data_IF_947688299075
#
_entry.id   IF_947688299075
#
_cell.length_a   1.000
_cell.length_b   1.000
_cell.length_c   1.000
_cell.angle_alpha   90.00
_cell.angle_beta   90.00
_cell.angle_gamma   90.00
#
_symmetry.space_group_name_H-M   'P 1'
#
loop_
_entity.id
_entity.type
_entity.pdbx_description
1 polymer ?
#
# COMPACT_ATOMS: atom_id res chain seq x y z
N UNK A 1 10.39 9.36 -28.46
CA UNK A 1 10.59 10.36 -29.48
C UNK A 1 10.77 11.27 -28.18
N UNK A 2 12.20 11.90 -27.94
CA UNK A 2 12.23 13.39 -27.18
C UNK A 2 12.55 14.31 -28.15
N UNK A 3 12.31 15.31 -27.87
CA UNK A 3 12.11 16.68 -29.38
C UNK A 3 12.67 17.05 -28.59
N UNK A 4 13.95 17.28 -29.43
CA UNK A 4 15.20 18.88 -29.28
C UNK A 4 14.67 20.44 -28.41
N UNK A 5 14.98 20.69 -27.76
CA UNK A 5 14.75 22.12 -27.00
C UNK A 5 12.90 21.88 -26.33
N UNK A 6 12.90 20.78 -25.66
CA UNK A 6 11.77 20.85 -25.11
C UNK A 6 11.84 20.31 -23.43
N UNK A 7 11.39 21.32 -22.94
CA UNK A 7 11.56 20.46 -21.35
C UNK A 7 10.60 19.84 -20.70
N UNK A 8 10.55 18.62 -20.18
CA UNK A 8 10.15 17.64 -19.75
C UNK A 8 10.47 17.44 -18.03
N UNK A 9 9.16 17.01 -17.82
CA UNK A 9 9.11 16.39 -16.41
C UNK A 9 9.32 14.71 -15.77
N UNK A 10 10.63 14.69 -14.79
CA UNK A 10 10.87 13.71 -14.34
C UNK A 10 10.59 13.12 -13.32
N UNK A 11 9.62 12.73 -13.09
CA UNK A 11 9.12 12.56 -11.42
C UNK A 11 9.39 10.70 -10.96
N UNK A 12 10.03 10.87 -10.08
CA UNK A 12 10.72 9.21 -8.95
C UNK A 12 10.09 9.14 -7.88
N UNK A 13 9.22 8.01 -8.07
CA UNK A 13 8.56 7.64 -6.74
C UNK A 13 9.43 6.63 -5.70
N UNK A 14 9.91 6.74 -5.00
CA UNK A 14 11.26 6.22 -4.13
C UNK A 14 10.37 5.43 -3.20
N UNK A 15 10.15 4.36 -2.85
CA UNK A 15 9.17 3.67 -1.81
C UNK A 15 10.44 2.88 -0.97
N UNK A 16 10.24 2.86 0.46
CA UNK A 16 10.63 1.95 1.43
C UNK A 16 9.92 1.62 1.98
N UNK A 17 10.42 0.09 1.98
CA UNK A 17 9.79 -1.06 2.19
C UNK A 17 10.20 -1.21 4.05
N UNK A 18 10.18 -0.41 5.01
CA UNK A 18 10.14 -0.28 6.41
C UNK A 18 12.29 0.10 6.35
N UNK A 19 12.82 0.01 7.68
CA UNK A 19 14.34 0.52 7.89
C UNK A 19 14.62 -1.06 8.30
N UNK A 20 15.81 -1.36 8.09
CA UNK A 20 16.68 -2.42 8.20
C UNK A 20 16.82 -2.35 9.85
N UNK A 21 16.87 -3.48 10.02
CA UNK A 21 16.42 -3.52 11.89
C UNK A 21 17.96 -4.44 12.39
N UNK A 22 18.63 -5.18 11.05
CA UNK A 22 20.15 -5.75 12.28
C UNK A 22 20.42 -5.18 12.76
N UNK A 23 21.39 -5.57 13.91
CA UNK A 23 22.60 -4.61 14.78
C UNK A 23 24.12 -5.22 13.87
N UNK A 24 24.40 -4.35 13.48
CA UNK A 24 25.66 -4.05 12.72
C UNK A 24 26.16 -2.64 12.95
N UNK A 25 27.75 -2.92 13.70
CA UNK A 25 28.49 -1.90 13.86
C UNK A 25 28.87 -1.04 12.65
N UNK A 26 28.74 0.03 12.84
CA UNK A 26 29.20 1.05 11.18
C UNK A 26 28.33 0.83 10.01
N UNK A 27 27.45 0.03 9.89
CA UNK A 27 26.50 0.37 8.70
C UNK A 27 25.31 0.96 8.44
N UNK A 28 25.63 2.45 7.64
CA UNK A 28 24.44 3.07 7.13
C UNK A 28 24.27 2.13 5.89
N UNK A 29 22.36 2.03 5.99
CA UNK A 29 21.51 1.70 5.08
C UNK A 29 20.68 2.97 4.30
N UNK A 30 21.17 2.67 2.68
CA UNK A 30 20.92 3.96 1.88
C UNK A 30 19.61 3.62 1.51
N UNK A 31 18.45 4.58 1.79
CA UNK A 31 16.92 4.31 0.93
C UNK A 31 17.00 5.31 -0.04
N UNK A 32 16.36 5.88 -0.96
CA UNK A 32 16.01 6.57 -2.31
C UNK A 32 16.94 6.44 -3.20
N UNK A 33 16.74 7.52 -3.86
CA UNK A 33 18.15 7.83 -4.60
C UNK A 33 19.31 8.16 -4.57
N UNK A 34 20.54 7.51 -4.05
CA UNK A 34 21.60 7.83 -3.47
C UNK A 34 22.64 7.80 -4.46
N UNK A 35 22.66 7.85 -5.80
CA UNK A 35 23.26 7.61 -6.95
C UNK A 35 23.04 8.76 -8.38
N UNK A 36 23.95 8.56 -9.00
CA UNK A 36 24.23 9.64 -10.32
C UNK A 36 23.37 8.97 -10.99
N UNK A 37 21.96 10.01 -11.50
CA UNK A 37 21.33 9.77 -13.05
C UNK A 37 21.57 10.25 -14.28
N UNK A 38 21.57 8.81 -14.85
CA UNK A 38 21.89 9.43 -16.25
C UNK A 38 20.99 9.29 -17.46
N UNK A 39 21.36 10.00 -18.82
CA UNK A 39 20.06 9.61 -19.56
C UNK A 39 20.89 10.19 -20.58
N UNK A 40 20.80 8.99 -21.96
CA UNK A 40 21.41 8.30 -23.23
C UNK A 40 22.64 8.80 -22.99
N UNK A 41 23.21 8.96 -21.80
CA UNK A 41 24.95 8.44 -21.68
C UNK A 41 25.47 10.22 -21.24
N UNK A 42 24.39 10.98 -20.87
CA UNK A 42 24.49 12.27 -20.40
C UNK A 42 24.32 12.63 -19.13
N UNK A 43 25.03 12.71 -18.38
CA UNK A 43 25.02 12.94 -17.07
C UNK A 43 23.74 13.62 -16.40
N UNK A 44 22.37 13.62 -15.77
CA UNK A 44 21.72 14.80 -15.52
C UNK A 44 22.41 15.33 -13.73
N UNK A 45 23.36 16.68 -13.73
CA UNK A 45 23.71 16.90 -13.17
C UNK A 45 22.47 17.96 -12.20
N UNK A 46 22.25 17.75 -10.95
CA UNK A 46 21.41 18.51 -10.10
C UNK A 46 21.62 20.10 -9.75
N UNK A 47 23.04 20.31 -10.12
CA UNK A 47 23.38 21.19 -9.92
C UNK A 47 23.45 22.96 -11.49
N UNK A 48 23.12 22.60 -12.47
CA UNK A 48 23.13 23.52 -13.27
C UNK A 48 21.66 23.98 -13.26
N UNK A 49 21.50 25.45 -13.12
CA UNK A 49 20.10 26.51 -13.83
C UNK A 49 19.58 25.86 -14.15
N UNK A 50 19.57 24.76 -15.58
CA UNK A 50 18.22 23.91 -16.27
C UNK A 50 18.11 22.59 -15.17
N UNK A 51 18.99 21.80 -14.13
CA UNK A 51 18.02 20.76 -14.23
C UNK A 51 18.29 20.66 -12.41
N UNK A 52 16.85 21.56 -12.33
CA UNK A 52 16.59 21.72 -10.84
C UNK A 52 15.92 20.08 -10.35
N UNK A 53 16.85 19.96 -9.16
CA UNK A 53 15.91 18.77 -8.20
C UNK A 53 14.83 18.80 -7.08
N UNK A 54 13.81 18.78 -7.60
CA UNK A 54 13.17 19.12 -6.61
C UNK A 54 12.76 17.75 -5.24
N UNK A 55 12.40 17.56 -3.93
CA UNK A 55 12.03 16.55 -3.54
C UNK A 55 10.84 17.19 -2.53
N UNK A 56 9.61 15.93 -2.20
CA UNK A 56 8.69 16.00 -1.36
C UNK A 56 8.91 15.03 -0.99
N UNK A 57 8.54 14.95 0.50
CA UNK A 57 7.88 13.66 1.47
C UNK A 57 6.56 13.63 1.38
N UNK A 58 6.35 12.04 1.34
CA UNK A 58 5.23 11.43 1.36
C UNK A 58 4.22 11.62 0.00
N UNK A 59 3.01 11.23 0.20
CA UNK A 59 2.09 11.24 -0.88
C UNK A 59 1.24 12.68 -0.87
N UNK A 60 0.56 13.27 -1.85
CA UNK A 60 0.01 14.25 -1.33
C UNK A 60 -1.67 14.17 -1.14
N UNK A 61 -1.98 13.02 -0.99
CA UNK A 61 -3.01 12.27 -0.13
C UNK A 61 -2.64 12.31 1.05
N UNK A 62 -1.82 11.74 1.76
CA UNK A 62 -1.08 11.83 2.65
C UNK A 62 -1.10 12.84 3.44
N UNK A 63 -0.19 13.75 2.68
CA UNK A 63 -0.42 15.49 3.26
C UNK A 63 -1.68 15.79 3.65
N UNK A 64 -2.61 15.70 3.10
CA UNK A 64 -3.86 15.95 3.24
C UNK A 64 -5.28 15.15 4.03
N UNK A 65 -4.38 13.91 4.65
CA UNK A 65 -4.78 13.07 5.48
C UNK A 65 -6.24 12.61 4.78
N UNK A 66 -6.58 12.55 3.54
CA UNK A 66 -7.97 11.81 2.79
C UNK A 66 -8.31 11.01 3.34
N UNK A 67 -7.43 9.54 4.20
CA UNK A 67 -8.28 8.68 5.08
C UNK A 67 -8.35 8.88 6.19
N UNK A 68 -8.97 10.27 6.49
CA UNK A 68 -9.65 11.08 7.73
C UNK A 68 -10.74 11.55 7.14
N UNK A 69 -11.97 11.74 7.83
CA UNK A 69 -12.86 12.68 7.41
C UNK A 69 -13.12 14.20 6.73
N UNK A 70 -12.14 14.93 7.72
CA UNK A 70 -11.61 16.20 7.40
C UNK A 70 -10.73 16.10 6.37
N UNK A 71 -9.98 15.17 5.88
CA UNK A 71 -8.81 14.95 4.44
C UNK A 71 -9.84 15.05 3.42
N UNK A 72 -10.91 13.57 3.35
CA UNK A 72 -11.42 13.05 2.50
C UNK A 72 -12.04 14.48 2.06
N UNK A 73 -13.01 15.51 2.46
CA UNK A 73 -13.43 16.59 2.19
C UNK A 73 -12.53 17.50 1.63
N UNK A 74 -11.11 17.19 1.68
CA UNK A 74 -10.20 18.24 0.30
C UNK A 74 -10.24 18.12 -0.60
N UNK A 75 -10.43 17.11 -1.24
CA UNK A 75 -10.74 16.71 -2.26
C UNK A 75 -11.85 15.98 -3.16
N UNK A 76 -12.14 16.44 -4.57
CA UNK A 76 -12.93 16.00 -4.84
C UNK A 76 -12.85 14.48 -5.92
N UNK A 77 -13.51 13.09 -4.59
CA UNK A 77 -13.49 12.28 -5.32
C UNK A 77 -14.41 11.96 -6.65
N UNK A 78 -13.79 10.71 -7.38
CA UNK A 78 -14.11 10.68 -8.34
C UNK A 78 -15.30 9.27 -8.61
N UNK A 79 -17.02 9.90 -8.28
CA UNK A 79 -17.98 7.95 -8.08
C UNK A 79 -17.65 7.05 -9.08
N UNK A 80 -16.64 7.41 -9.82
CA UNK A 80 -16.85 6.04 -10.72
C UNK A 80 -15.10 5.40 -10.98
N UNK A 81 -15.05 4.87 -9.72
CA UNK A 81 -14.00 3.86 -9.44
C UNK A 81 -13.23 3.08 -10.44
N UNK A 82 -14.06 2.48 -11.31
CA UNK A 82 -14.01 1.44 -11.80
C UNK A 82 -12.41 2.83 -13.22
N UNK A 83 -12.39 3.73 -13.36
CA UNK A 83 -11.50 4.98 -13.78
C UNK A 83 -9.95 4.49 -13.02
N UNK A 84 -9.76 4.37 -11.65
CA UNK A 84 -8.90 3.84 -11.01
C UNK A 84 -7.89 2.69 -10.96
N UNK A 85 -9.11 1.98 -11.61
CA UNK A 85 -8.30 0.00 -12.00
C UNK A 85 -7.04 0.20 -12.98
N UNK A 86 -5.90 -0.74 -12.28
CA UNK A 86 -4.84 -0.31 -13.30
C UNK A 86 -4.22 0.75 -13.86
N UNK A 87 -4.54 1.66 -12.95
CA UNK A 87 -3.76 3.28 -12.74
C UNK A 87 -3.06 2.82 -11.49
N UNK A 88 -1.85 2.84 -11.65
CA UNK A 88 -0.76 3.07 -10.31
C UNK A 88 -0.88 4.17 -9.70
N UNK A 89 -0.65 4.67 -8.39
CA UNK A 89 -0.31 5.67 -7.80
C UNK A 89 -2.51 6.49 -7.55
N UNK A 90 -3.13 5.63 -7.32
CA UNK A 90 -4.47 5.65 -6.96
C UNK A 90 -5.37 5.51 -5.01
N UNK A 91 -6.18 6.38 -5.27
CA UNK A 91 -6.61 6.35 -4.31
C UNK A 91 -8.24 6.08 -4.16
N UNK A 92 -8.73 4.82 -3.34
CA UNK A 92 -10.33 4.42 -3.16
C UNK A 92 -10.48 4.97 -2.05
N UNK A 93 -12.01 5.25 -1.94
CA UNK A 93 -12.71 5.57 -0.99
C UNK A 93 -13.92 4.96 -0.96
N UNK A 94 -14.32 4.13 0.56
CA UNK A 94 -16.17 3.56 0.67
C UNK A 94 -16.19 3.85 1.91
N UNK A 95 -17.36 3.32 1.70
CA UNK A 95 -18.13 3.63 3.65
C UNK A 95 -18.60 2.04 3.92
N UNK A 96 -18.57 1.87 5.28
CA UNK A 96 -19.41 0.14 5.41
C UNK A 96 -20.21 0.54 6.50
N UNK A 97 -21.29 -0.16 6.62
CA UNK A 97 -21.72 -0.27 8.13
C UNK A 97 -21.48 -1.59 8.76
N UNK A 98 -21.52 -1.72 9.74
CA UNK A 98 -21.65 -3.01 10.83
C UNK A 98 -22.49 -3.55 11.06
N UNK A 99 -22.96 -5.11 10.64
CA UNK A 99 -23.81 -5.57 11.25
C UNK A 99 -24.12 -5.88 12.78
N UNK A 100 -24.64 -5.28 13.78
CA UNK A 100 -24.68 -5.23 15.39
C UNK A 100 -24.05 -6.97 15.12
N UNK A 101 -24.69 -8.23 14.76
CA UNK A 101 -24.09 -9.52 14.98
C UNK A 101 -22.40 -9.84 15.35
N UNK A 102 -21.90 -9.19 13.69
CA UNK A 102 -20.57 -8.94 13.76
C UNK A 102 -19.78 -8.23 14.76
N UNK A 103 -20.35 -7.44 14.83
CA UNK A 103 -19.31 -6.20 16.00
C UNK A 103 -19.60 -6.79 17.47
N UNK A 104 -20.32 -7.48 17.93
CA UNK A 104 -20.59 -8.78 19.09
C UNK A 104 -19.46 -9.33 18.79
N UNK A 105 -19.42 -9.96 17.71
CA UNK A 105 -18.56 -11.18 17.73
C UNK A 105 -16.86 -10.88 17.04
N UNK A 106 -16.95 -9.72 16.82
CA UNK A 106 -15.22 -9.12 16.24
C UNK A 106 -14.27 -9.29 17.09
N UNK A 107 -14.63 -9.17 18.52
CA UNK A 107 -13.34 -9.60 19.45
C UNK A 107 -13.28 -10.81 20.00
N UNK A 108 -13.94 -12.22 19.41
CA UNK A 108 -13.64 -13.99 18.99
C UNK A 108 -13.29 -13.91 18.25
N UNK A 109 -14.14 -13.58 16.96
CA UNK A 109 -14.16 -13.64 15.67
C UNK A 109 -13.36 -12.45 15.00
N UNK A 110 -11.61 -12.14 14.82
CA UNK A 110 -11.53 -10.97 13.97
C UNK A 110 -12.21 -11.08 12.51
N UNK A 111 -12.28 -9.69 12.53
CA UNK A 111 -12.28 -8.75 10.83
C UNK A 111 -11.13 -8.21 10.64
N UNK A 112 -11.14 -8.75 9.10
CA UNK A 112 -9.79 -8.70 8.41
C UNK A 112 -10.26 -7.98 6.82
N UNK A 113 -9.45 -6.87 6.55
CA UNK A 113 -9.81 -6.65 5.27
C UNK A 113 -9.11 -7.87 4.20
N UNK A 114 -9.57 -8.53 3.13
CA UNK A 114 -9.39 -9.29 2.42
C UNK A 114 -8.98 -8.36 1.02
N UNK A 115 -7.77 -8.32 1.17
CA UNK A 115 -6.96 -7.11 0.19
C UNK A 115 -7.13 -7.86 -1.43
N UNK A 116 -7.74 -9.23 -1.90
CA UNK A 116 -7.82 -9.87 -2.90
C UNK A 116 -8.21 -8.60 -4.15
N UNK A 117 -7.47 -8.67 -5.09
CA UNK A 117 -7.62 -7.76 -6.50
C UNK A 117 -7.01 -6.63 -6.21
N UNK A 118 -6.47 -5.98 -4.67
CA UNK A 118 -5.45 -5.09 -4.67
C UNK A 118 -4.16 -5.41 -5.33
N UNK A 119 -3.11 -4.35 -5.69
CA UNK A 119 -1.69 -4.81 -5.70
C UNK A 119 -0.56 -5.13 -4.33
N UNK A 120 -0.33 -3.40 -4.34
CA UNK A 120 0.57 -3.19 -3.65
C UNK A 120 0.36 -1.56 -2.70
N UNK A 121 0.27 -1.46 -1.84
CA UNK A 121 0.22 0.10 -1.13
C UNK A 121 -0.35 -0.02 0.04
N UNK A 122 -1.47 0.82 1.07
CA UNK A 122 -1.45 0.72 2.11
C UNK A 122 -3.22 1.14 2.19
N UNK A 123 -3.81 0.75 3.11
CA UNK A 123 -4.82 0.67 3.59
C UNK A 123 -4.86 1.55 5.17
N UNK A 124 -6.46 2.60 5.11
CA UNK A 124 -6.96 2.54 6.45
C UNK A 124 -8.24 2.92 6.98
N UNK A 125 -8.28 2.89 7.95
CA UNK A 125 -9.70 2.33 8.70
C UNK A 125 -10.17 3.39 9.36
N UNK A 126 -11.34 4.59 9.36
CA UNK A 126 -11.11 5.62 10.19
C UNK A 126 -10.44 6.67 11.10
N UNK A 127 -9.22 6.69 9.67
CA UNK A 127 -8.06 7.46 9.79
C UNK A 127 -6.70 6.62 10.59
N UNK A 128 -7.24 5.26 10.57
CA UNK A 128 -6.23 4.46 11.33
C UNK A 128 -5.50 4.26 10.17
N UNK A 129 -4.13 4.24 10.34
CA UNK A 129 -3.07 3.23 9.36
C UNK A 129 -3.25 1.26 9.48
N UNK A 130 -3.83 0.59 8.85
CA UNK A 130 -3.64 -0.73 8.88
C UNK A 130 -1.79 -1.14 8.06
N UNK A 131 -1.06 -0.48 7.76
CA UNK A 131 -0.19 -0.60 7.09
C UNK A 131 0.06 -0.92 5.35
N UNK A 132 1.19 -1.32 4.97
CA UNK A 132 1.27 -2.23 3.93
C UNK A 132 0.60 -3.12 3.48
N UNK A 133 -0.01 -3.76 2.20
CA UNK A 133 -0.46 -4.80 2.07
C UNK A 133 0.65 -4.52 0.97
N UNK A 134 0.53 -5.70 0.54
CA UNK A 134 1.06 -6.57 -0.89
C UNK A 134 0.87 -8.25 -1.18
N UNK A 135 0.36 -7.92 -2.35
CA UNK A 135 -0.22 -9.20 -2.48
C UNK A 135 0.94 -9.80 -3.39
N UNK A 136 1.95 -9.85 -3.10
CA UNK A 136 3.25 -10.93 -3.97
C UNK A 136 3.00 -12.40 -3.90
N UNK A 137 3.32 -12.84 -4.68
CA UNK A 137 3.15 -14.05 -4.84
C UNK A 137 3.81 -14.83 -4.06
N UNK A 138 3.69 -15.87 -3.08
CA UNK A 138 4.71 -16.90 -2.42
C UNK A 138 4.94 -17.88 -3.22
N UNK A 139 6.64 -18.30 -3.04
CA UNK A 139 7.27 -19.58 -3.80
C UNK A 139 7.66 -20.57 -2.86
N UNK A 140 7.10 -21.60 -2.91
CA UNK A 140 7.71 -22.74 -1.65
C UNK A 140 8.63 -23.10 -2.69
N UNK A 141 9.82 -23.69 -1.38
CA UNK A 141 10.82 -24.68 -2.13
C UNK A 141 11.38 -25.62 -1.67
N UNK A 142 11.93 -26.72 -2.29
CA UNK A 142 11.50 -27.88 -1.77
C UNK A 142 12.85 -28.10 -1.16
N UNK A 143 13.84 -27.29 -1.02
CA UNK A 143 14.83 -27.33 -0.39
C UNK A 143 15.55 -25.62 0.34
N UNK A 144 14.05 -25.74 1.28
CA UNK A 144 14.56 -24.97 2.08
C UNK A 144 15.77 -24.80 3.03
N UNK A 145 16.63 -23.81 3.12
CA UNK A 145 17.83 -23.85 4.06
C UNK A 145 17.38 -24.32 5.44
N UNK A 146 18.04 -24.80 6.09
CA UNK A 146 18.05 -25.48 7.23
C UNK A 146 17.63 -24.85 8.38
N UNK A 147 17.81 -23.40 8.21
CA UNK A 147 16.94 -22.24 8.81
C UNK A 147 15.54 -21.97 9.28
N UNK A 148 14.83 -22.44 8.33
CA UNK A 148 13.54 -22.37 7.96
C UNK A 148 12.82 -24.31 7.99
N UNK A 149 12.54 -24.32 9.58
CA UNK A 149 12.25 -25.49 9.96
C UNK A 149 10.50 -25.77 10.10
N UNK A 150 9.74 -25.05 9.54
CA UNK A 150 8.44 -24.89 9.50
C UNK A 150 8.63 -25.32 7.90
N UNK A 151 7.14 -26.36 8.14
CA UNK A 151 6.65 -26.62 6.36
C UNK A 151 5.97 -25.05 5.55
N UNK A 152 6.34 -25.40 4.49
CA UNK A 152 5.85 -23.76 3.41
C UNK A 152 4.41 -24.08 3.65
N UNK A 153 3.77 -23.32 3.37
CA UNK A 153 2.35 -23.93 3.03
C UNK A 153 1.47 -22.65 1.92
N UNK A 154 0.94 -22.39 1.50
CA UNK A 154 -0.01 -21.87 0.49
C UNK A 154 0.95 -21.23 -0.42
N UNK A 155 1.40 -22.14 -1.24
CA UNK A 155 2.27 -21.75 -1.64
C UNK A 155 1.80 -21.47 -3.16
N UNK A 156 2.56 -20.46 -4.24
CA UNK A 156 1.62 -19.65 -5.16
C UNK A 156 0.32 -18.76 -4.90
N UNK A 157 0.28 -18.39 -3.11
CA UNK A 157 -0.68 -17.60 -2.94
C UNK A 157 -0.38 -16.34 -2.63
N UNK A 158 -0.96 -15.23 -2.64
CA UNK A 158 -0.48 -14.42 -1.79
C UNK A 158 0.15 -13.90 -0.53
N UNK A 159 1.56 -13.55 -0.25
CA UNK A 159 2.03 -13.69 0.95
C UNK A 159 1.73 -13.47 2.29
N UNK A 160 0.40 -12.59 1.90
CA UNK A 160 -1.17 -11.74 2.60
C UNK A 160 -1.88 -11.43 2.39
N UNK A 161 -2.61 -12.21 2.44
CA UNK A 161 -4.38 -11.52 1.40
C UNK A 161 -4.98 -11.03 2.54
N UNK A 162 -4.66 -11.20 3.67
CA UNK A 162 -6.00 -11.03 4.38
C UNK A 162 -5.25 -10.38 5.70
N UNK A 163 -5.62 -8.90 6.20
CA UNK A 163 -5.27 -7.85 7.00
C UNK A 163 -6.28 -7.38 8.12
N UNK A 164 -5.65 -7.60 9.45
CA UNK A 164 -6.31 -7.65 10.63
C UNK A 164 -6.62 -6.14 11.29
N UNK A 165 -8.26 -5.76 10.97
CA UNK A 165 -8.43 -4.49 11.56
C UNK A 165 -8.88 -4.62 12.82
N UNK A 166 -8.27 -4.00 13.82
CA UNK A 166 -8.75 -4.00 15.37
C UNK A 166 -9.91 -3.16 15.72
N UNK A 167 -10.32 -4.29 16.33
CA UNK A 167 -12.43 -4.01 16.94
C UNK A 167 -12.45 -2.73 17.42
N UNK A 168 -11.69 -2.63 18.16
CA UNK A 168 -11.57 -1.05 18.55
C UNK A 168 -11.39 0.44 18.15
N UNK A 169 -11.31 0.27 16.34
CA UNK A 169 -10.80 0.92 15.65
C UNK A 169 -12.72 0.85 14.45
N UNK A 170 -13.17 -0.09 14.53
CA UNK A 170 -14.67 0.20 14.67
C UNK A 170 -15.93 0.65 14.76
N UNK A 171 -16.49 1.22 14.38
CA UNK A 171 -17.82 1.78 14.40
C UNK A 171 -18.86 1.25 14.11
N UNK A 172 -20.61 1.44 14.61
CA UNK A 172 -21.65 0.33 14.19
C UNK A 172 -22.02 0.61 12.65
N UNK A 173 -21.64 2.25 12.16
CA UNK A 173 -22.25 2.83 11.01
C UNK A 173 -21.00 3.51 10.46
N UNK A 174 -21.10 3.73 9.29
CA UNK A 174 -20.68 5.03 8.51
C UNK A 174 -18.91 5.04 9.24
N UNK A 175 -18.28 3.37 8.86
CA UNK A 175 -16.94 3.48 8.81
C UNK A 175 -16.34 4.24 7.64
N UNK A 176 -15.26 4.63 7.96
CA UNK A 176 -14.76 5.19 6.43
C UNK A 176 -13.51 4.15 5.92
N UNK A 177 -13.48 3.67 4.98
CA UNK A 177 -12.05 2.77 4.31
C UNK A 177 -11.60 4.02 3.34
N UNK A 178 -10.40 4.03 3.42
CA UNK A 178 -9.29 3.96 2.53
C UNK A 178 -8.39 3.31 1.66
N UNK A 179 -7.92 3.38 0.61
CA UNK A 179 -6.81 2.61 -0.09
C UNK A 179 -5.83 3.37 -1.16
N UNK A 180 -4.90 2.97 -0.83
CA UNK A 180 -3.63 3.24 -1.85
C UNK A 180 -2.87 2.84 -2.44
N UNK A 181 -3.37 3.03 -3.70
CA UNK A 181 -2.72 1.45 -4.21
C UNK A 181 -1.69 2.21 -5.38
N UNK A 182 -0.35 1.45 -5.22
CA UNK A 182 0.81 1.90 -5.76
C UNK A 182 1.30 1.47 -7.34
N UNK A 183 1.05 0.37 -7.45
CA UNK A 183 0.93 -0.40 -8.59
C UNK A 183 -0.10 -0.33 -9.55
N UNK A 184 -1.30 0.31 -9.12
CA UNK A 184 -2.06 -0.52 -9.61
C UNK A 184 -3.50 -1.71 -9.50
N UNK A 185 -4.91 -1.04 -8.96
CA UNK A 185 -4.97 -2.19 -8.42
C UNK A 185 -5.89 -3.05 -9.60
N UNK A 186 -5.97 -4.68 -9.44
CA UNK A 186 -6.10 -5.66 -11.10
C UNK A 186 -7.84 -5.38 -11.31
N UNK A 187 -8.52 -5.17 -9.61
CA UNK A 187 -9.74 -5.87 -9.89
C UNK A 187 -10.11 -5.16 -8.68
N UNK A 188 -11.14 -4.19 -8.31
CA UNK A 188 -11.64 -4.27 -6.95
C UNK A 188 -12.96 -4.76 -6.78
N UNK A 189 -13.49 -5.63 -7.80
CA UNK A 189 -14.65 -6.77 -7.35
C UNK A 189 -14.32 -7.73 -6.23
N UNK A 190 -13.40 -8.14 -5.70
CA UNK A 190 -12.63 -9.05 -4.73
C UNK A 190 -12.29 -8.86 -3.49
N UNK A 191 -12.54 -6.94 -2.96
CA UNK A 191 -11.85 -6.63 -1.86
C UNK A 191 -13.12 -6.33 -1.29
N UNK A 192 -12.98 -6.81 -0.05
CA UNK A 192 -14.02 -6.85 0.53
C UNK A 192 -13.62 -7.00 2.61
N UNK A 193 -14.40 -6.82 3.23
CA UNK A 193 -14.46 -7.58 4.79
C UNK A 193 -14.88 -9.07 4.70
N UNK A 194 -13.96 -9.40 5.44
CA UNK A 194 -14.66 -10.85 6.03
C UNK A 194 -13.80 -11.56 7.66
N UNK A 195 -15.01 -12.21 8.28
CA UNK A 195 -14.92 -12.28 9.56
C UNK A 195 -13.63 -13.62 10.02
N UNK A 196 -12.86 -13.71 10.95
CA UNK A 196 -12.07 -15.27 10.80
C UNK A 196 -13.03 -16.23 12.18
N UNK A 197 -13.65 -16.89 11.49
CA UNK A 197 -14.72 -18.25 11.96
C UNK A 197 -13.44 -19.30 11.99
N UNK A 198 -13.29 -19.52 13.26
CA UNK A 198 -12.78 -20.91 13.70
C UNK A 198 -14.08 -21.98 14.14
N UNK A 199 -13.98 -22.79 13.02
CA UNK A 199 -14.93 -24.35 13.61
C UNK A 199 -14.01 -25.33 13.88
N UNK A 200 -14.24 -25.55 14.71
CA UNK A 200 -13.73 -26.93 15.96
C UNK A 200 -14.16 -28.24 14.93
N UNK A 201 -13.24 -28.87 13.72
CA UNK A 201 -12.60 -29.97 13.01
C UNK A 201 -13.35 -31.19 13.67
#
# INVERSE_FOLDING_TARGET
HFNKNQQYLFEILSISFELFSGVYENSFDQKGIDSNIWLDGELLDNQTETNFCNHQKGLFGEYLQIYTEQGSSKVTWDTQWIKGINKPISWFQARFDLDHRIREDANANPILLDAQGLNRGHAFINGNDLRLYWLIQSICQNNSPCACQHAQTNCLKPTQRYYHIPSNWLKSKNNLITIFDDFGAPSSASVGLVQRILTNS
#
